data_IF_922733520278
#
_entry.id   IF_922733520278
#
_cell.length_a   1.000
_cell.length_b   1.000
_cell.length_c   1.000
_cell.angle_alpha   90.00
_cell.angle_beta   90.00
_cell.angle_gamma   90.00
#
_symmetry.space_group_name_H-M   'P 1'
#
loop_
_entity.id
_entity.type
_entity.pdbx_description
1 polymer ?
#
# COMPACT_ATOMS: atom_id res chain seq x y z
N UNK A 1 -0.02 -9.53 -13.62
CA UNK A 1 -1.54 -9.24 -13.62
C UNK A 1 -1.79 -7.70 -12.68
N UNK A 2 -1.64 -7.97 -11.63
CA UNK A 2 -1.88 -7.27 -10.44
C UNK A 2 -1.20 -5.62 -10.78
N UNK A 3 0.14 -6.25 -11.24
CA UNK A 3 0.89 -4.79 -11.32
C UNK A 3 0.10 -4.01 -12.58
N UNK A 4 -0.06 -4.30 -13.88
CA UNK A 4 -0.48 -3.95 -14.40
C UNK A 4 -1.85 -3.69 -13.99
N UNK A 5 -2.43 -3.98 -13.38
CA UNK A 5 -4.02 -3.08 -13.07
C UNK A 5 -3.49 -1.82 -12.16
N UNK A 6 -2.52 -2.06 -11.19
CA UNK A 6 -2.42 -0.54 -10.33
C UNK A 6 -1.69 0.22 -11.33
N UNK A 7 -0.93 -0.08 -12.01
CA UNK A 7 -0.14 0.73 -12.97
C UNK A 7 -1.26 1.41 -13.97
N UNK A 8 -2.59 0.64 -14.76
CA UNK A 8 -3.03 1.21 -15.30
C UNK A 8 -4.40 2.77 -14.03
N UNK A 9 -4.66 1.83 -13.22
CA UNK A 9 -5.06 3.08 -12.60
C UNK A 9 -4.19 4.06 -11.91
N UNK A 10 -3.11 3.44 -11.52
CA UNK A 10 -2.07 5.05 -11.24
C UNK A 10 -1.72 5.61 -12.50
N UNK A 11 -1.55 5.09 -13.27
CA UNK A 11 -0.66 5.94 -14.78
C UNK A 11 -1.12 7.21 -15.24
N UNK A 12 -2.53 7.16 -14.51
CA UNK A 12 -3.36 8.63 -15.24
C UNK A 12 -2.82 9.71 -14.55
N UNK A 13 -2.71 9.21 -13.42
CA UNK A 13 -1.90 10.19 -12.77
C UNK A 13 -0.12 10.64 -12.33
N UNK A 14 0.52 9.25 -12.76
CA UNK A 14 1.84 9.60 -13.24
C UNK A 14 1.82 10.55 -14.38
N UNK A 15 0.84 10.65 -14.98
CA UNK A 15 1.40 11.41 -16.29
C UNK A 15 1.10 13.16 -16.33
N UNK A 16 0.76 13.17 -14.63
CA UNK A 16 0.73 14.83 -14.37
C UNK A 16 1.76 15.13 -13.88
N UNK A 17 2.66 14.50 -13.29
CA UNK A 17 3.42 14.62 -12.56
C UNK A 17 3.45 14.74 -11.05
N UNK A 18 3.65 13.45 -10.30
CA UNK A 18 3.92 13.56 -9.18
C UNK A 18 5.30 13.90 -8.65
N UNK A 19 4.84 14.36 -7.28
CA UNK A 19 6.44 14.61 -6.80
C UNK A 19 6.73 13.41 -5.77
N UNK A 20 7.97 12.84 -5.33
CA UNK A 20 8.33 11.59 -5.04
C UNK A 20 8.81 12.41 -3.40
N UNK A 21 8.69 12.10 -2.54
CA UNK A 21 8.33 12.12 -1.27
C UNK A 21 9.13 10.73 -0.04
N UNK A 22 10.14 11.10 0.93
CA UNK A 22 10.48 10.19 2.00
C UNK A 22 9.03 9.97 2.64
N UNK A 23 8.69 9.26 2.43
CA UNK A 23 7.77 9.31 3.85
C UNK A 23 8.01 7.84 5.05
N UNK A 24 7.66 7.77 5.93
CA UNK A 24 8.09 6.74 7.17
C UNK A 24 6.68 6.06 7.61
N UNK A 25 6.60 4.38 7.22
CA UNK A 25 5.62 3.57 7.47
C UNK A 25 5.87 3.05 9.11
N UNK A 26 4.99 3.03 9.92
CA UNK A 26 5.12 2.69 11.54
C UNK A 26 4.32 1.69 11.74
N UNK A 27 4.52 0.83 12.32
CA UNK A 27 3.82 -0.39 12.73
C UNK A 27 4.60 -1.30 14.25
N UNK A 28 3.69 -1.55 15.03
CA UNK A 28 4.13 -2.96 16.28
C UNK A 28 5.75 -2.13 16.36
N UNK A 29 6.17 -0.68 16.61
CA UNK A 29 7.65 -0.03 16.87
C UNK A 29 8.86 -0.04 15.84
N UNK A 30 8.59 -0.48 14.42
CA UNK A 30 8.94 -1.23 13.00
C UNK A 30 9.01 0.44 12.28
N UNK A 31 9.88 0.67 11.58
CA UNK A 31 10.06 2.13 11.14
C UNK A 31 10.41 1.36 9.54
N UNK A 32 9.99 2.21 8.69
CA UNK A 32 10.43 1.34 7.31
C UNK A 32 9.86 2.68 6.15
N UNK A 33 11.24 3.42 5.85
CA UNK A 33 11.24 4.54 4.61
C UNK A 33 10.53 3.87 3.57
N UNK A 34 9.81 4.48 2.96
CA UNK A 34 9.47 4.67 1.42
C UNK A 34 8.88 6.01 0.92
N UNK A 35 9.83 5.79 -0.40
CA UNK A 35 9.92 7.02 -1.71
C UNK A 35 8.57 7.16 -2.09
N UNK A 36 7.73 7.93 -1.42
CA UNK A 36 6.21 7.69 -2.37
C UNK A 36 5.78 8.91 -3.02
N UNK A 37 5.12 8.39 -4.28
CA UNK A 37 5.03 9.23 -5.43
C UNK A 37 3.88 9.82 -5.35
N UNK A 38 3.74 10.86 -4.59
CA UNK A 38 2.41 12.11 -4.18
C UNK A 38 1.91 12.03 -5.62
N UNK A 39 0.57 12.19 -5.59
CA UNK A 39 0.05 12.68 -6.76
C UNK A 39 -1.60 13.22 -6.44
N UNK A 40 -1.59 14.39 -6.80
CA UNK A 40 -2.50 15.11 -6.13
C UNK A 40 -4.04 14.99 -7.43
N UNK A 41 -3.57 14.16 -8.36
CA UNK A 41 -4.61 14.08 -9.26
C UNK A 41 -5.44 13.06 -9.18
N UNK A 42 -4.99 12.30 -7.92
CA UNK A 42 -5.85 10.34 -7.46
C UNK A 42 -6.11 10.73 -6.04
N UNK A 43 -7.46 10.49 -5.76
CA UNK A 43 -7.58 10.15 -4.07
C UNK A 43 -7.37 8.58 -4.11
N UNK A 44 -6.70 8.07 -3.42
CA UNK A 44 -6.82 6.91 -3.21
C UNK A 44 -7.27 6.63 -1.41
N UNK A 45 -8.25 6.02 -1.35
CA UNK A 45 -9.34 6.06 -0.10
C UNK A 45 -9.75 4.72 -0.05
N UNK A 46 -9.79 4.33 1.30
CA UNK A 46 -10.90 3.28 1.65
C UNK A 46 -12.74 3.66 1.32
N UNK A 47 -13.43 2.92 0.05
CA UNK A 47 -14.69 3.70 0.56
C UNK A 47 -15.51 3.36 1.34
N UNK A 48 -15.64 1.70 2.36
CA UNK A 48 -16.09 2.28 3.79
C UNK A 48 -15.53 2.72 4.90
N UNK A 49 -14.02 3.26 4.82
CA UNK A 49 -13.95 4.16 6.03
C UNK A 49 -13.53 5.68 5.57
N UNK A 50 -13.32 6.04 4.34
CA UNK A 50 -12.69 6.87 4.21
C UNK A 50 -11.38 7.14 4.09
N UNK A 51 -10.44 6.04 4.72
CA UNK A 51 -9.17 6.25 5.49
C UNK A 51 -8.46 6.32 3.89
N UNK A 52 -7.32 7.31 3.99
CA UNK A 52 -6.44 7.04 2.91
C UNK A 52 -5.45 5.67 3.24
N UNK A 53 -5.27 5.61 1.78
CA UNK A 53 -4.32 4.47 1.21
C UNK A 53 -3.16 4.97 1.11
N UNK A 54 -2.10 3.88 0.99
CA UNK A 54 -0.72 4.30 0.60
C UNK A 54 -0.63 2.44 0.00
N UNK A 55 -0.17 2.72 -1.27
CA UNK A 55 -0.15 1.50 -2.10
C UNK A 55 1.54 1.30 -2.16
N UNK A 56 2.04 -0.33 -1.23
CA UNK A 56 3.56 0.22 -1.19
C UNK A 56 3.47 -1.28 -1.74
N UNK A 57 5.03 -1.68 -1.93
CA UNK A 57 5.46 -3.05 -2.40
C UNK A 57 5.31 -4.19 -1.43
N UNK A 58 5.78 -5.59 -1.61
CA UNK A 58 5.47 -6.57 -0.38
C UNK A 58 6.85 -5.81 0.27
N UNK A 59 8.33 -5.45 0.02
CA UNK A 59 9.39 -5.45 1.00
C UNK A 59 9.00 -4.48 2.29
N UNK A 60 8.05 -3.59 1.81
CA UNK A 60 7.75 -2.45 2.77
C UNK A 60 6.73 -3.47 4.24
N UNK A 61 5.46 -4.34 3.43
CA UNK A 61 4.77 -5.02 4.59
C UNK A 61 5.79 -6.02 5.39
N UNK A 62 7.18 -6.76 4.77
CA UNK A 62 8.18 -7.78 5.60
C UNK A 62 8.87 -6.79 6.27
N UNK A 63 9.52 -5.97 6.27
CA UNK A 63 9.94 -4.26 7.14
C UNK A 63 8.72 -4.32 8.05
N UNK A 64 7.89 -4.05 7.98
CA UNK A 64 6.91 -3.62 9.11
C UNK A 64 6.43 -5.01 9.66
N UNK A 65 6.24 -5.89 9.20
CA UNK A 65 6.00 -6.71 10.06
C UNK A 65 6.60 -7.91 9.79
N UNK A 66 7.44 -8.44 10.41
CA UNK A 66 8.49 -9.16 9.85
C UNK A 66 7.63 -11.00 10.34
N UNK A 67 7.91 -11.25 9.05
CA UNK A 67 7.02 -12.58 9.10
C UNK A 67 7.34 -13.45 7.51
N UNK A 68 8.24 -14.96 7.97
CA UNK A 68 8.57 -15.28 6.57
C UNK A 68 7.47 -16.14 6.17
N UNK A 69 6.38 -16.16 5.91
CA UNK A 69 5.26 -16.44 5.30
C UNK A 69 5.17 -15.32 4.36
N UNK A 70 5.33 -13.78 4.50
CA UNK A 70 5.11 -13.09 3.93
C UNK A 70 6.02 -12.90 2.62
N UNK A 71 5.37 -13.18 1.56
CA UNK A 71 6.45 -13.23 0.29
C UNK A 71 5.70 -12.43 -0.92
N UNK A 72 6.40 -12.18 -1.69
CA UNK A 72 5.16 -12.04 -3.53
C UNK A 72 4.18 -12.83 -3.84
N UNK A 73 5.07 -13.90 -3.57
CA UNK A 73 4.07 -14.98 -4.14
C UNK A 73 2.23 -15.23 -3.29
N UNK A 74 2.97 -14.89 -1.82
CA UNK A 74 1.44 -15.19 -0.85
C UNK A 74 0.84 -14.10 -1.21
N UNK A 75 1.36 -12.81 -1.07
CA UNK A 75 0.93 -11.40 -1.69
C UNK A 75 0.26 -11.81 -2.78
N UNK A 76 0.22 -12.50 -3.81
CA UNK A 76 -0.95 -12.69 -4.81
C UNK A 76 -2.21 -13.37 -4.83
N UNK A 77 -2.07 -14.15 -3.44
CA UNK A 77 -3.17 -14.69 -2.50
C UNK A 77 -3.42 -13.74 -1.76
N UNK A 78 -4.16 -13.26 -1.47
CA UNK A 78 -3.97 -11.85 -0.08
C UNK A 78 -4.92 -12.55 0.81
N UNK A 79 -6.00 -13.71 0.22
CA UNK A 79 -7.24 -13.88 1.05
C UNK A 79 -6.77 -14.85 2.05
N UNK A 80 -5.88 -15.71 1.11
CA UNK A 80 -5.05 -16.79 1.97
C UNK A 80 -4.38 -15.99 3.16
N UNK A 81 -2.99 -15.53 2.61
CA UNK A 81 -1.93 -14.67 2.98
C UNK A 81 -2.86 -14.20 4.76
N UNK A 82 -4.23 -13.31 4.60
CA UNK A 82 -4.54 -13.09 5.53
C UNK A 82 -4.96 -13.74 6.64
N UNK A 83 -5.69 -14.92 6.47
CA UNK A 83 -6.46 -15.99 7.15
C UNK A 83 -5.24 -16.59 8.02
N UNK A 84 -3.61 -16.88 7.08
CA UNK A 84 -2.88 -17.21 8.02
C UNK A 84 -2.03 -15.90 9.18
N UNK A 85 -2.38 -15.35 8.87
CA UNK A 85 -1.70 -13.81 9.58
C UNK A 85 -2.64 -13.60 11.00
N UNK A 86 -4.02 -13.76 10.62
CA UNK A 86 -5.08 -13.91 11.67
C UNK A 86 -5.06 -14.99 12.56
N UNK A 87 -4.57 -15.82 12.08
CA UNK A 87 -4.82 -17.34 12.76
C UNK A 87 -3.42 -17.30 13.90
N UNK A 88 -2.18 -16.66 13.43
CA UNK A 88 -1.30 -16.66 14.71
C UNK A 88 -1.62 -14.97 14.90
N UNK A 89 -1.92 -13.93 14.59
CA UNK A 89 -2.11 -12.87 15.23
C UNK A 89 -3.50 -12.12 14.92
N UNK A 90 -4.84 -12.86 16.07
CA UNK A 90 -6.39 -12.12 15.45
C UNK A 90 -6.27 -10.80 15.81
N UNK A 91 -5.54 -10.03 17.00
CA UNK A 91 -5.49 -8.82 16.61
C UNK A 91 -5.04 -8.27 15.67
N UNK A 92 -4.28 -8.45 14.87
CA UNK A 92 -3.46 -7.80 13.48
C UNK A 92 -4.56 -6.92 12.88
N UNK A 93 -4.81 -5.62 12.87
CA UNK A 93 -5.42 -4.74 12.27
C UNK A 93 -5.05 -4.80 10.34
N UNK A 94 -5.03 -5.98 9.75
CA UNK A 94 -4.95 -6.12 9.14
C UNK A 94 -6.15 -6.74 7.86
N UNK A 95 -6.55 -6.45 6.88
CA UNK A 95 -7.74 -6.55 5.92
C UNK A 95 -7.65 -6.38 4.43
N UNK A 96 -8.58 -6.98 3.86
CA UNK A 96 -8.56 -7.24 2.16
C UNK A 96 -9.38 -5.63 1.81
N UNK A 97 -9.16 -4.83 0.83
CA UNK A 97 -9.28 -4.63 0.04
C UNK A 97 -9.50 -3.93 -1.63
N UNK A 98 -11.00 -4.33 -1.98
CA UNK A 98 -11.28 -4.45 -3.38
C UNK A 98 -10.98 -3.55 -3.79
N UNK A 99 -10.10 -3.78 -5.26
CA UNK A 99 -10.21 -2.38 -6.46
C UNK A 99 -10.74 -3.29 -7.77
N UNK A 100 -10.84 -1.88 -8.25
CA UNK A 100 -11.51 -2.09 -9.91
C UNK A 100 -10.25 -1.33 -10.32
N UNK A 101 -10.32 -2.33 -11.43
CA UNK A 101 -9.49 -1.66 -13.09
C UNK A 101 -9.97 -1.53 -14.41
N UNK A 102 -10.21 -0.38 -14.85
CA UNK A 102 -10.68 -0.24 -16.07
C UNK A 102 -10.45 -1.26 -16.82
N UNK A 103 -11.04 -2.35 -17.61
CA UNK A 103 -11.42 -3.49 -18.64
C UNK A 103 -10.78 -4.44 -17.80
N UNK A 104 -10.89 -4.80 -16.86
CA UNK A 104 -10.32 -6.17 -15.99
C UNK A 104 -11.11 -5.95 -14.81
N UNK A 105 -11.26 -7.44 -14.67
CA UNK A 105 -11.97 -8.02 -13.05
C UNK A 105 -11.57 -7.55 -11.97
N UNK A 106 -12.42 -7.07 -10.86
CA UNK A 106 -12.32 -6.77 -9.58
C UNK A 106 -10.50 -7.58 -8.65
N UNK A 107 -9.65 -6.79 -8.17
CA UNK A 107 -9.24 -7.87 -7.46
C UNK A 107 -9.10 -7.37 -6.11
N UNK A 108 -8.27 -8.25 -4.76
CA UNK A 108 -7.97 -8.33 -4.02
C UNK A 108 -7.12 -7.66 -3.25
N UNK A 109 -6.37 -6.97 -2.57
CA UNK A 109 -4.86 -6.40 -2.04
C UNK A 109 -5.05 -6.65 -0.57
N UNK A 110 -4.29 -6.88 0.09
CA UNK A 110 -4.16 -6.94 1.66
C UNK A 110 -3.41 -5.64 1.92
N UNK A 111 -3.90 -5.33 2.98
CA UNK A 111 -3.96 -3.91 4.22
C UNK A 111 -3.96 -3.77 5.22
N UNK A 112 -2.59 -3.09 6.21
CA UNK A 112 -2.26 -2.80 7.40
C UNK A 112 -2.74 -1.77 7.77
N UNK A 113 -3.23 -1.47 8.43
CA UNK A 113 -3.64 -0.23 9.08
C UNK A 113 -2.40 0.41 10.02
N UNK A 114 -1.66 1.35 9.85
CA UNK A 114 -0.84 1.67 10.35
C UNK A 114 -0.48 3.06 10.70
N UNK A 115 0.77 3.95 10.76
CA UNK A 115 0.75 4.97 11.09
C UNK A 115 1.50 5.26 9.77
N UNK A 116 1.62 6.99 9.07
CA UNK A 116 2.36 7.57 8.42
C UNK A 116 2.84 8.98 9.05
N UNK A 117 4.11 9.01 8.72
CA UNK A 117 5.44 10.13 9.55
C UNK A 117 5.76 10.64 8.11
N UNK A 118 5.03 11.70 7.81
CA UNK A 118 5.10 11.99 6.52
C UNK A 118 6.30 13.63 7.32
N UNK A 119 6.42 14.00 8.19
CA UNK A 119 7.54 15.25 8.58
C UNK A 119 7.92 14.76 10.16
N UNK A 120 9.23 15.38 10.69
CA UNK A 120 8.91 15.09 11.90
C UNK A 120 7.46 15.53 13.15
N UNK A 121 7.60 14.77 14.03
CA UNK A 121 6.84 14.99 15.02
C UNK A 121 4.82 15.04 14.34
N UNK A 122 5.19 14.64 13.08
CA UNK A 122 3.95 14.27 12.34
C UNK A 122 3.26 13.18 11.72
N UNK A 123 2.15 12.46 12.56
CA UNK A 123 2.17 11.39 12.05
C UNK A 123 0.45 11.32 11.85
N UNK A 124 -0.11 10.53 10.76
CA UNK A 124 -1.03 10.18 10.64
C UNK A 124 -1.43 8.74 10.25
N UNK A 125 -2.54 8.31 10.70
CA UNK A 125 -3.40 7.02 9.89
C UNK A 125 -3.06 6.55 8.79
N UNK A 126 -2.99 5.61 8.33
CA UNK A 126 -3.41 5.09 7.05
C UNK A 126 -3.12 3.80 6.93
N UNK A 127 -4.20 3.33 5.72
CA UNK A 127 -4.11 1.94 5.49
C UNK A 127 -3.38 2.12 4.69
N UNK A 128 -2.46 0.96 4.49
CA UNK A 128 -1.17 0.75 3.27
C UNK A 128 -1.30 -0.73 2.81
N UNK A 129 -1.68 -0.56 1.51
CA UNK A 129 -1.88 -1.78 0.73
C UNK A 129 -0.71 -2.34 0.24
N UNK A 130 -0.76 -3.33 -0.44
CA UNK A 130 0.78 -3.94 -0.34
C UNK A 130 0.48 -4.74 -1.70
N UNK A 131 1.31 -4.35 -2.53
CA UNK A 131 1.47 -4.99 -4.11
C UNK A 131 2.49 -5.95 -4.28
N UNK A 132 1.63 -7.24 -4.66
CA UNK A 132 2.83 -8.47 -5.14
C UNK A 132 3.66 -8.16 -6.22
N UNK A 133 3.82 -7.12 -6.44
CA UNK A 133 4.62 -6.57 -7.66
C UNK A 133 5.12 -5.09 -7.45
N UNK A 134 6.11 -4.67 -8.09
CA UNK A 134 6.92 -3.12 -8.32
C UNK A 134 5.68 -2.17 -8.55
N UNK A 135 5.41 -1.25 -7.97
CA UNK A 135 4.57 0.22 -8.03
C UNK A 135 5.17 0.95 -9.32
N UNK A 136 6.39 0.92 -9.68
CA UNK A 136 7.32 1.74 -10.45
C UNK A 136 8.03 0.63 -11.71
N UNK A 137 7.87 1.40 -12.99
CA UNK A 137 8.36 0.73 -13.82
C UNK A 137 10.11 1.17 -13.98
N UNK A 138 10.59 2.14 -13.59
CA UNK A 138 11.78 2.47 -13.04
C UNK A 138 12.40 2.49 -12.06
N UNK A 139 11.77 2.04 -11.12
CA UNK A 139 12.73 1.67 -9.52
C UNK A 139 12.50 3.44 -8.62
N UNK A 140 11.99 4.35 -9.64
CA UNK A 140 12.33 5.62 -8.61
C UNK A 140 11.57 6.00 -7.16
N UNK A 141 10.05 5.29 -7.25
CA UNK A 141 9.63 5.09 -5.69
C UNK A 141 9.11 3.47 -5.74
N UNK A 142 8.81 3.38 -4.43
CA UNK A 142 8.16 2.45 -3.90
C UNK A 142 7.42 1.84 -3.00
N UNK A 143 6.11 3.70 -3.41
CA UNK A 143 5.05 3.28 -2.88
C UNK A 143 4.00 4.84 -4.12
N UNK A 144 2.62 4.38 -3.52
CA UNK A 144 2.27 5.84 -4.22
C UNK A 144 1.07 6.00 -3.01
N UNK A 145 0.88 7.43 -3.40
CA UNK A 145 -0.18 8.09 -2.20
C UNK A 145 -0.88 9.31 -3.31
N UNK A 146 -2.17 9.15 -2.78
CA UNK A 146 -2.85 9.60 -3.39
C UNK A 146 -3.58 11.29 -2.68
N UNK A 147 -4.07 11.93 -3.19
CA UNK A 147 -4.89 13.34 -2.10
C UNK A 147 -3.42 14.22 -1.62
N UNK A 148 -4.29 14.68 -0.79
CA UNK A 148 -3.05 15.40 -0.06
C UNK A 148 -2.85 14.84 1.46
N UNK A 149 -1.65 14.36 1.49
CA UNK A 149 -1.33 14.23 3.50
C UNK A 149 -0.11 14.94 3.47
N UNK A 150 -0.83 15.96 4.38
CA UNK A 150 -0.79 17.30 5.00
C UNK A 150 -0.30 17.19 6.20
#
# INVERSE_FOLDING_TARGET
LLYMLCYTVFSCTAQHGGEIRTMTLLYGGNRVPVRALHDTGCTLRDPMTGERVLVAEADALRALLPDASITPAALADPAELLLRLKTRAPALPARLLSYKCVGTQAGLILCLRCEIQVRPGVRKRCLAAFSPTPVSDGGNYDALVGGTIG
#
